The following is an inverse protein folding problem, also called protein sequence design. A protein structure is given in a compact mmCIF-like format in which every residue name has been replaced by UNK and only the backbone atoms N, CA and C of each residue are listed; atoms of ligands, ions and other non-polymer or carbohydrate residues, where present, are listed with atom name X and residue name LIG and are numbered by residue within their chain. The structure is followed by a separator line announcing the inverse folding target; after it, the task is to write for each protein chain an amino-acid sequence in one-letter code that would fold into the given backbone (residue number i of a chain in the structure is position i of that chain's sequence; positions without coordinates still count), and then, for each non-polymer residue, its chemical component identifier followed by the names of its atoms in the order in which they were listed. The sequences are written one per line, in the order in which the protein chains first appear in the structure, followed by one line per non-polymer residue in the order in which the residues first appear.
data_IF_414558831354
#
_entry.id   IF_414558831354
#
_cell.length_a   1.000
_cell.length_b   1.000
_cell.length_c   1.000
_cell.angle_alpha   90.00
_cell.angle_beta   90.00
_cell.angle_gamma   90.00
#
_symmetry.space_group_name_H-M   'P 1'
#
loop_
_entity.id
_entity.type
_entity.pdbx_description
1 polymer ?
#
# COMPACT_ATOMS: atom_id res chain seq x y z
N UNK A 1 10.75 2.94 28.10
CA UNK A 1 11.14 3.15 26.67
C UNK A 1 9.41 2.71 26.39
N UNK A 2 8.82 3.71 25.84
CA UNK A 2 7.43 2.91 25.38
C UNK A 2 7.68 2.61 24.12
N UNK A 3 7.33 1.12 23.89
CA UNK A 3 7.13 0.46 22.52
C UNK A 3 6.03 1.34 21.76
N UNK A 4 6.56 2.04 20.76
CA UNK A 4 5.80 2.17 19.71
C UNK A 4 4.93 1.42 19.10
N UNK A 5 3.63 1.04 19.83
CA UNK A 5 2.61 -0.16 19.53
C UNK A 5 2.38 1.14 17.82
N UNK A 6 2.16 0.31 16.71
CA UNK A 6 1.63 0.67 15.48
C UNK A 6 0.49 0.95 15.63
N UNK A 7 -0.26 1.67 15.36
CA UNK A 7 -1.92 1.65 15.76
C UNK A 7 -2.03 1.00 14.24
N UNK A 8 -2.59 -0.45 14.40
CA UNK A 8 -3.28 -1.33 13.38
C UNK A 8 -5.00 -0.69 13.23
N UNK A 9 -4.85 -0.78 11.98
CA UNK A 9 -6.25 -0.45 11.55
C UNK A 9 -7.51 -1.14 12.13
N UNK A 10 -8.13 -0.82 13.04
CA UNK A 10 -9.13 -1.60 13.39
C UNK A 10 -10.02 -2.74 12.70
N UNK A 11 -9.82 -3.95 13.00
CA UNK A 11 -10.65 -5.15 12.00
C UNK A 11 -12.06 -4.98 12.54
N UNK A 12 -12.91 -4.03 12.89
CA UNK A 12 -14.38 -4.05 12.73
C UNK A 12 -14.65 -3.16 11.85
N UNK A 13 -13.20 -2.33 11.13
CA UNK A 13 -13.90 -1.50 9.69
C UNK A 13 -13.66 -2.06 8.67
N UNK A 14 -13.03 -3.33 8.76
CA UNK A 14 -12.49 -4.68 7.39
C UNK A 14 -14.39 -4.89 6.68
N UNK A 15 -14.08 -4.82 5.33
CA UNK A 15 -15.40 -4.95 4.22
C UNK A 15 -15.75 -6.23 4.13
N UNK A 16 -14.89 -7.46 4.02
CA UNK A 16 -14.91 -8.79 4.16
C UNK A 16 -14.32 -9.47 5.38
N UNK A 17 -14.42 -10.85 5.42
CA UNK A 17 -14.00 -11.81 6.67
C UNK A 17 -12.83 -12.31 6.24
N UNK A 18 -12.40 -12.43 5.05
CA UNK A 18 -11.05 -12.45 4.91
C UNK A 18 -10.24 -11.12 5.58
N UNK A 19 -9.93 -10.20 5.15
CA UNK A 19 -9.48 -8.80 5.64
C UNK A 19 -9.63 -8.53 6.95
N UNK A 20 -10.88 -9.06 7.65
CA UNK A 20 -10.85 -8.49 9.24
C UNK A 20 -9.61 -9.96 9.53
N UNK A 21 -10.25 -11.32 9.40
CA UNK A 21 -8.78 -11.78 9.95
C UNK A 21 -7.39 -11.49 9.53
N UNK A 22 -6.63 -11.11 8.28
CA UNK A 22 -6.09 -10.49 8.30
C UNK A 22 -5.50 -9.69 9.05
N UNK A 23 -6.55 -8.41 9.23
CA UNK A 23 -6.20 -7.72 10.53
C UNK A 23 -6.06 -8.39 12.11
N UNK A 24 -6.46 -9.26 12.27
CA UNK A 24 -6.81 -9.55 13.31
C UNK A 24 -5.32 -10.85 13.44
N UNK A 25 -4.74 -10.78 12.97
CA UNK A 25 -3.49 -11.65 12.52
C UNK A 25 -1.91 -10.54 13.25
N UNK A 26 -2.60 -9.21 12.39
CA UNK A 26 -1.97 -8.12 12.62
C UNK A 26 -2.09 -8.14 13.92
N UNK A 27 -2.96 -7.76 14.27
CA UNK A 27 -3.49 -7.36 15.96
C UNK A 27 -2.22 -8.25 17.01
N UNK A 28 -2.74 -9.50 16.64
CA UNK A 28 -2.13 -10.74 17.22
C UNK A 28 -0.14 -10.54 17.62
N UNK A 29 0.61 -10.11 15.62
CA UNK A 29 1.96 -10.10 15.86
C UNK A 29 2.11 -8.92 16.34
N UNK A 30 1.47 -7.80 16.52
CA UNK A 30 1.78 -6.48 17.22
C UNK A 30 2.55 -5.62 15.79
N UNK A 31 2.50 -6.31 14.39
CA UNK A 31 2.77 -5.77 12.92
C UNK A 31 2.10 -5.52 12.17
N UNK A 32 2.63 -4.24 11.68
CA UNK A 32 1.21 -3.55 10.66
C UNK A 32 2.03 -4.16 9.17
N UNK A 33 0.84 -4.21 8.59
CA UNK A 33 0.46 -5.39 7.50
C UNK A 33 1.47 -4.28 6.32
N UNK A 34 1.83 -3.17 6.13
CA UNK A 34 2.72 -2.99 5.33
C UNK A 34 4.12 -2.29 5.35
N UNK A 35 4.73 -2.88 6.93
CA UNK A 35 5.84 -2.80 7.27
C UNK A 35 6.46 -4.12 6.28
N UNK A 36 7.88 -4.08 6.10
CA UNK A 36 8.60 -5.10 5.89
C UNK A 36 8.40 -6.07 6.91
N UNK A 37 7.89 -7.45 6.26
CA UNK A 37 7.79 -8.35 6.90
C UNK A 37 5.98 -8.81 7.31
N UNK A 38 5.20 -7.41 6.74
CA UNK A 38 3.99 -8.15 7.37
C UNK A 38 3.27 -8.74 6.04
N UNK A 39 2.04 -8.94 6.58
CA UNK A 39 1.01 -9.48 5.75
C UNK A 39 0.92 -9.44 4.11
N UNK A 40 0.82 -7.56 3.87
CA UNK A 40 0.45 -7.56 2.77
C UNK A 40 1.60 -7.52 2.02
N UNK A 41 3.49 -6.94 2.98
CA UNK A 41 4.21 -7.65 2.17
C UNK A 41 4.44 -8.72 1.73
N UNK A 42 4.14 -9.57 2.31
CA UNK A 42 4.56 -11.23 1.83
C UNK A 42 3.22 -11.88 1.15
N UNK A 43 1.79 -11.50 1.18
CA UNK A 43 1.03 -12.30 0.17
C UNK A 43 1.04 -11.22 -1.25
N UNK A 44 1.50 -9.97 -1.41
CA UNK A 44 1.41 -8.92 -2.54
C UNK A 44 2.58 -9.71 -3.90
N UNK A 45 2.29 -9.55 -5.18
CA UNK A 45 3.14 -9.09 -6.03
C UNK A 45 3.28 -7.88 -6.50
N UNK A 46 5.11 -7.32 -5.85
CA UNK A 46 5.50 -6.49 -6.18
C UNK A 46 5.82 -6.13 -7.59
N UNK A 47 5.75 -4.78 -8.14
CA UNK A 47 6.04 -3.97 -9.21
C UNK A 47 7.35 -4.65 -9.52
N UNK A 48 7.81 -5.57 -10.60
CA UNK A 48 9.13 -5.90 -10.73
C UNK A 48 9.85 -4.58 -11.21
N UNK A 49 11.19 -4.52 -10.56
CA UNK A 49 12.20 -3.06 -10.06
C UNK A 49 11.42 -2.21 -10.16
N UNK A 50 11.39 -1.76 -8.40
CA UNK A 50 11.52 -0.48 -7.67
C UNK A 50 12.36 0.41 -7.67
N UNK A 51 12.50 1.24 -8.69
CA UNK A 51 13.68 2.31 -8.61
C UNK A 51 13.25 3.51 -7.70
N UNK A 52 12.33 3.17 -6.56
CA UNK A 52 11.99 4.07 -5.65
C UNK A 52 12.91 3.91 -4.04
N UNK A 53 13.67 4.55 -3.59
CA UNK A 53 14.66 3.83 -2.25
C UNK A 53 12.90 4.00 -1.14
N UNK A 54 12.46 5.28 -1.25
CA UNK A 54 11.98 5.59 0.19
C UNK A 54 10.30 4.94 -0.15
N UNK A 55 10.14 4.00 -1.02
CA UNK A 55 8.46 3.79 -1.21
C UNK A 55 8.55 2.38 -1.49
N UNK A 56 7.64 1.10 -1.49
CA UNK A 56 7.07 0.01 -2.01
C UNK A 56 5.96 0.50 -2.58
N UNK A 57 5.53 -0.34 -4.08
CA UNK A 57 4.24 -0.64 -4.49
C UNK A 57 3.93 -1.74 -5.04
N UNK A 58 2.74 -2.52 -4.24
CA UNK A 58 1.97 -3.29 -4.57
C UNK A 58 0.95 -3.35 -5.50
N UNK A 59 0.31 -4.48 -6.15
CA UNK A 59 -1.24 -4.59 -6.47
C UNK A 59 -1.98 -4.84 -5.23
N UNK A 60 -2.92 -4.01 -5.09
CA UNK A 60 -4.25 -3.91 -4.20
C UNK A 60 -4.54 -5.17 -4.27
N UNK A 61 -4.58 -5.88 -3.17
CA UNK A 61 -5.09 -7.75 -3.04
C UNK A 61 -6.68 -7.19 -2.80
N UNK A 62 -7.26 -6.24 -2.92
CA UNK A 62 -8.49 -5.96 -2.88
C UNK A 62 -8.98 -4.73 -3.81
N UNK A 63 -8.78 -4.84 -4.89
CA UNK A 63 -8.84 -3.48 -6.01
C UNK A 63 -10.10 -3.21 -6.26
N UNK A 64 -10.50 -1.62 -6.29
CA UNK A 64 -11.88 -1.05 -6.93
C UNK A 64 -12.74 -1.96 -8.01
N UNK A 65 -13.68 -2.18 -7.51
CA UNK A 65 -14.62 -3.00 -8.84
C UNK A 65 -14.52 -2.53 -10.23
N UNK A 66 -14.79 -1.26 -9.82
CA UNK A 66 -14.84 -0.34 -11.38
C UNK A 66 -13.07 -0.22 -11.99
N UNK A 67 -11.85 -0.50 -10.85
CA UNK A 67 -11.14 -0.47 -11.58
C UNK A 67 -10.20 -1.06 -13.06
N UNK A 68 -10.02 -0.45 -13.69
CA UNK A 68 -9.44 -0.52 -15.25
C UNK A 68 -8.51 -1.95 -14.96
N UNK A 69 -9.44 -2.99 -16.38
CA UNK A 69 -8.18 -3.84 -16.27
C UNK A 69 -7.18 -3.55 -17.64
N UNK A 70 -5.68 -4.45 -16.89
CA UNK A 70 -4.73 -4.22 -18.03
C UNK A 70 -4.03 -5.23 -18.03
N UNK A 71 -3.74 -6.16 -18.89
CA UNK A 71 -2.75 -7.00 -19.38
C UNK A 71 -2.83 -8.19 -18.09
N UNK A 72 -4.86 -8.41 -17.75
CA UNK A 72 -5.16 -9.52 -16.72
C UNK A 72 -5.09 -9.03 -14.92
N UNK A 73 -5.05 -7.72 -15.20
CA UNK A 73 -4.53 -7.36 -13.80
C UNK A 73 -5.60 -5.72 -13.46
N UNK A 74 -6.25 -5.75 -12.21
CA UNK A 74 -6.88 -4.52 -12.31
C UNK A 74 -5.76 -3.47 -11.62
N UNK A 75 -6.28 -2.18 -12.20
CA UNK A 75 -4.94 -1.10 -12.11
C UNK A 75 -5.59 -0.75 -10.47
N UNK A 76 -5.19 -0.97 -9.87
CA UNK A 76 -5.57 -0.09 -7.88
C UNK A 76 -3.98 -0.99 -7.73
N UNK A 77 -3.25 -0.18 -7.35
CA UNK A 77 -2.03 -0.20 -6.43
C UNK A 77 -1.96 0.66 -4.97
N UNK A 78 -1.13 -0.18 -3.86
CA UNK A 78 -0.82 0.59 -2.50
C UNK A 78 0.39 0.75 -2.92
N UNK A 79 0.97 1.99 -2.34
CA UNK A 79 1.92 2.33 -2.55
C UNK A 79 2.03 3.46 -1.10
N UNK A 80 3.30 2.82 -0.30
CA UNK A 80 3.26 2.85 0.83
C UNK A 80 4.89 3.32 1.28
N UNK A 81 5.18 3.86 2.60
CA UNK A 81 6.94 4.62 2.62
C UNK A 81 7.18 2.72 2.69
N UNK A 82 8.65 2.67 3.06
CA UNK A 82 9.23 1.81 3.67
C UNK A 82 9.73 1.87 5.23
N UNK A 83 9.45 3.09 5.58
CA UNK A 83 9.72 3.34 6.55
C UNK A 83 8.02 3.57 7.37
N UNK A 84 7.88 3.15 8.28
CA UNK A 84 6.73 3.20 8.99
C UNK A 84 6.18 4.47 9.08
N UNK A 85 4.96 5.01 9.08
CA UNK A 85 4.44 6.38 9.53
C UNK A 85 2.97 5.78 9.98
N UNK A 86 2.57 7.24 10.99
CA UNK A 86 1.52 7.42 11.18
C UNK A 86 0.37 7.87 10.64
N UNK A 87 1.32 8.84 9.93
CA UNK A 87 0.40 10.09 9.50
C UNK A 87 0.98 10.02 8.02
N UNK A 88 0.48 10.85 7.16
CA UNK A 88 1.00 11.49 5.93
C UNK A 88 1.67 12.49 6.01
N UNK A 89 1.45 13.58 6.97
CA UNK A 89 1.78 14.91 7.39
C UNK A 89 3.44 14.41 7.81
N UNK A 90 3.82 13.10 8.08
CA UNK A 90 5.00 12.95 8.12
C UNK A 90 5.83 12.26 7.46
N UNK A 91 5.27 12.27 5.50
CA UNK A 91 6.16 12.49 4.27
C UNK A 91 7.09 13.68 4.38
N UNK A 92 8.47 13.24 3.90
CA UNK A 92 9.52 14.53 3.75
C UNK A 92 9.08 14.55 2.22
N UNK A 93 9.32 15.90 1.29
CA UNK A 93 9.17 16.36 0.41
C UNK A 93 9.58 15.43 -0.70
N UNK A 94 10.72 14.90 -0.36
CA UNK A 94 11.48 13.95 -1.19
C UNK A 94 10.41 12.15 -1.13
N UNK A 95 10.03 11.89 -0.40
CA UNK A 95 8.76 11.16 -0.03
C UNK A 95 7.69 11.59 -1.17
N UNK A 96 7.04 12.52 -0.82
CA UNK A 96 6.00 13.18 -2.01
C UNK A 96 6.37 12.77 -3.06
N UNK A 97 7.55 13.82 -3.79
CA UNK A 97 8.49 13.51 -4.97
C UNK A 97 8.18 12.35 -5.32
N UNK A 98 8.62 11.64 -4.63
CA UNK A 98 8.57 9.52 -4.96
C UNK A 98 7.20 9.00 -5.43
N UNK A 99 6.24 9.68 -4.76
CA UNK A 99 4.80 9.11 -4.69
C UNK A 99 4.49 9.98 -6.54
N UNK A 100 4.75 11.17 -6.90
CA UNK A 100 4.34 11.94 -7.86
C UNK A 100 4.69 10.73 -9.31
N UNK A 101 6.52 10.33 -8.88
CA UNK A 101 7.03 9.44 -9.71
C UNK A 101 6.58 8.39 -9.73
N UNK A 102 6.11 7.89 -9.03
CA UNK A 102 5.39 6.51 -8.59
C UNK A 102 4.22 6.52 -9.48
N UNK A 103 3.24 7.70 -9.49
CA UNK A 103 2.11 7.70 -10.65
C UNK A 103 2.25 7.56 -11.62
N UNK A 104 3.00 8.48 -12.55
CA UNK A 104 3.93 9.05 -13.49
C UNK A 104 3.82 7.26 -14.22
N UNK A 105 4.86 6.72 -13.90
CA UNK A 105 5.75 5.66 -14.55
C UNK A 105 4.26 4.51 -14.05
N UNK A 106 3.80 4.53 -13.26
CA UNK A 106 2.27 3.19 -13.78
C UNK A 106 0.86 4.08 -14.62
N UNK A 107 0.83 5.27 -14.72
CA UNK A 107 0.14 5.71 -16.00
C UNK A 107 0.85 5.56 -17.40
N UNK A 108 2.28 5.70 -17.74
CA UNK A 108 3.18 5.01 -18.29
C UNK A 108 3.06 3.82 -19.10
N UNK A 109 3.23 2.60 -18.09
CA UNK A 109 3.56 1.43 -18.08
C UNK A 109 2.26 1.00 -18.64
N UNK A 110 1.20 1.19 -17.69
CA UNK A 110 -0.08 0.99 -18.12
C UNK A 110 -1.08 1.44 -19.38
N UNK A 111 -0.08 2.56 -20.01
CA UNK A 111 -1.12 3.80 -20.85
C UNK A 111 -2.78 3.79 -20.37
N UNK A 112 -2.66 4.56 -19.16
CA UNK A 112 -3.55 5.11 -18.17
C UNK A 112 -3.52 6.84 -18.90
N UNK A 113 -4.85 7.36 -19.31
CA UNK A 113 -4.53 8.65 -19.63
C UNK A 113 -5.33 9.39 -18.17
N UNK A 114 -5.68 8.81 -17.34
CA UNK A 114 -5.84 9.64 -15.65
C UNK A 114 -5.72 8.45 -14.47
N UNK A 115 -5.11 9.33 -13.43
CA UNK A 115 -4.92 8.26 -11.95
C UNK A 115 -5.48 8.86 -10.98
N UNK A 116 -6.05 8.00 -10.12
CA UNK A 116 -6.91 8.76 -8.96
C UNK A 116 -5.91 8.22 -7.70
N UNK A 117 -5.49 8.88 -7.06
CA UNK A 117 -5.18 8.72 -6.04
C UNK A 117 -5.64 9.16 -3.82
N UNK A 118 -5.79 8.25 -3.78
CA UNK A 118 -6.37 7.69 -2.22
C UNK A 118 -5.63 7.87 -0.92
N UNK A 119 -5.53 9.42 -0.46
CA UNK A 119 -4.39 9.24 0.42
C UNK A 119 -5.09 8.32 2.37
N UNK A 120 -5.06 7.89 2.80
CA UNK A 120 -5.69 7.88 4.22
C UNK A 120 -4.23 8.31 5.44
#
# INVERSE_FOLDING_TARGET
MQSLRWPIASPQNARTAVQRAQLERSLETGQCIFCPGGDSYKESEFLDEQPFPSHSVIWNSWPHAGALEKEGHKCHWVVFPKRCLSDKEDLTLKEWEDILRIARLLMQRYDLDQLFMYTR
#
